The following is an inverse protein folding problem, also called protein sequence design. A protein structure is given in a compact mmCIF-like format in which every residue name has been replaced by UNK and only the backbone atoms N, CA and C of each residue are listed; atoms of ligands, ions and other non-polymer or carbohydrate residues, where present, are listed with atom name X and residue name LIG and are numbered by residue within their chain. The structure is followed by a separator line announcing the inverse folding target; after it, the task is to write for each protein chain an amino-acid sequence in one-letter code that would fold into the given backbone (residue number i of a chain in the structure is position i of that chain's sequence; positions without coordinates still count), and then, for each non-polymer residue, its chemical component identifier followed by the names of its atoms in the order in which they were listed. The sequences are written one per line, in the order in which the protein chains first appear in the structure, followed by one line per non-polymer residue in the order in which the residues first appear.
data_IF_336826138376
#
_entry.id   IF_336826138376
#
_cell.length_a   1.000
_cell.length_b   1.000
_cell.length_c   1.000
_cell.angle_alpha   90.00
_cell.angle_beta   90.00
_cell.angle_gamma   90.00
#
_symmetry.space_group_name_H-M   'P 1'
#
loop_
_entity.id
_entity.type
_entity.pdbx_description
1 polymer ?
#
# COMPACT_ATOMS: atom_id res chain seq x y z
N UNK A 1 -3.12 -13.43 -1.27
CA UNK A 1 -3.01 -12.87 -0.35
C UNK A 1 -3.29 -13.57 1.34
N UNK A 2 -2.57 -13.56 2.11
CA UNK A 2 -2.56 -14.24 3.20
C UNK A 2 -2.95 -13.50 4.64
N UNK A 3 -3.44 -13.61 5.82
CA UNK A 3 -3.48 -12.85 6.84
C UNK A 3 -2.69 -13.81 7.90
N UNK A 4 -2.36 -13.08 8.90
CA UNK A 4 -1.38 -13.67 9.91
C UNK A 4 -2.55 -13.19 11.20
N UNK A 5 -3.24 -12.19 11.36
CA UNK A 5 -3.46 -12.07 12.23
C UNK A 5 -4.68 -10.72 11.97
N UNK A 6 -5.92 -11.17 12.30
CA UNK A 6 -7.28 -10.02 11.95
C UNK A 6 -7.97 -9.64 13.48
N UNK A 7 -8.57 -8.59 13.72
CA UNK A 7 -8.90 -8.09 14.95
C UNK A 7 -9.40 -6.59 14.75
N UNK A 8 -11.00 -6.14 14.87
CA UNK A 8 -11.46 -4.94 14.58
C UNK A 8 -10.83 -3.74 14.42
N UNK A 9 -9.59 -3.65 14.75
CA UNK A 9 -9.03 -2.35 15.31
C UNK A 9 -7.63 -2.71 14.23
N UNK A 10 -7.06 -3.92 14.01
CA UNK A 10 -5.69 -4.14 13.12
C UNK A 10 -6.12 -5.78 12.30
N UNK A 11 -5.60 -5.53 10.87
CA UNK A 11 -5.18 -6.65 10.51
C UNK A 11 -3.91 -7.10 9.65
N UNK A 12 -2.92 -7.88 9.48
CA UNK A 12 -1.50 -7.94 9.20
C UNK A 12 -1.67 -9.15 8.62
N UNK A 13 -0.71 -9.30 7.56
CA UNK A 13 -0.67 -10.31 6.80
C UNK A 13 -0.06 -10.21 5.37
N UNK A 14 0.56 -11.01 4.91
CA UNK A 14 1.62 -11.10 3.29
C UNK A 14 0.93 -10.94 2.17
N UNK A 15 1.24 -10.51 1.33
CA UNK A 15 0.82 -10.38 -0.17
C UNK A 15 1.81 -10.26 -0.94
N UNK A 16 0.81 -9.97 -2.15
CA UNK A 16 1.41 -9.36 -3.61
C UNK A 16 1.25 -7.95 -4.19
N UNK A 17 1.97 -7.26 -4.16
CA UNK A 17 1.27 -5.73 -4.77
C UNK A 17 1.87 -6.09 -6.61
N UNK A 18 1.13 -5.51 -7.15
CA UNK A 18 0.99 -5.28 -8.89
C UNK A 18 1.33 -3.73 -8.91
N UNK A 19 2.56 -3.47 -9.06
CA UNK A 19 3.08 -2.13 -9.36
C UNK A 19 3.16 -1.90 -10.54
N UNK A 20 3.05 -0.85 -11.65
CA UNK A 20 3.48 -0.16 -12.38
C UNK A 20 4.48 0.53 -12.60
N UNK A 21 5.56 0.55 -13.45
CA UNK A 21 7.22 1.13 -13.34
C UNK A 21 6.02 2.14 -14.72
N UNK A 22 5.50 3.18 -14.36
CA UNK A 22 5.25 4.09 -15.00
C UNK A 22 6.50 5.39 -16.25
N UNK A 23 7.19 4.33 -16.10
CA UNK A 23 8.69 5.27 -16.62
C UNK A 23 8.97 4.72 -17.96
N UNK A 24 9.51 5.57 -18.94
CA UNK A 24 9.15 6.83 -18.85
C UNK A 24 7.44 7.60 -19.08
N UNK A 25 6.93 6.81 -19.59
CA UNK A 25 5.63 7.05 -18.91
C UNK A 25 4.27 5.60 -18.97
N UNK A 26 3.38 5.71 -18.80
CA UNK A 26 2.31 4.75 -18.68
C UNK A 26 2.21 3.71 -19.76
N UNK A 27 2.32 4.12 -20.63
CA UNK A 27 2.41 3.05 -21.95
C UNK A 27 3.39 2.41 -22.30
N UNK A 28 4.82 3.37 -21.81
CA UNK A 28 6.10 2.27 -21.57
C UNK A 28 6.12 0.98 -20.41
N UNK A 29 5.34 1.41 -19.00
CA UNK A 29 5.80 0.77 -18.27
C UNK A 29 5.56 -0.40 -18.34
N UNK A 30 6.39 -1.31 -17.19
CA UNK A 30 6.24 -3.13 -17.18
C UNK A 30 5.36 -3.18 -15.82
N UNK A 31 4.21 -3.69 -15.72
CA UNK A 31 3.69 -4.42 -14.51
C UNK A 31 4.77 -5.83 -13.76
N UNK A 32 5.05 -5.22 -12.80
CA UNK A 32 6.20 -6.05 -12.00
C UNK A 32 5.03 -6.23 -10.81
N UNK A 33 5.34 -7.56 -9.88
CA UNK A 33 4.52 -8.13 -8.75
C UNK A 33 6.54 -8.16 -7.62
N UNK A 34 5.57 -7.64 -6.71
CA UNK A 34 6.68 -7.63 -5.16
C UNK A 34 5.49 -8.14 -4.01
N UNK A 35 6.66 -8.98 -3.10
CA UNK A 35 6.03 -9.68 -2.08
C UNK A 35 5.66 -8.39 -1.18
N UNK A 36 4.72 -8.22 -0.78
CA UNK A 36 4.63 -7.45 0.89
C UNK A 36 4.16 -7.66 2.04
N UNK A 37 4.28 -6.90 3.18
CA UNK A 37 3.64 -7.25 4.49
C UNK A 37 2.47 -6.16 4.13
N UNK A 38 1.39 -6.32 4.66
CA UNK A 38 0.28 -5.67 5.03
C UNK A 38 0.01 -5.45 6.22
N UNK A 39 -0.25 -4.28 7.05
CA UNK A 39 -1.29 -4.00 7.90
C UNK A 39 -2.07 -3.02 7.47
N UNK A 40 -3.75 -3.55 7.92
CA UNK A 40 -4.70 -2.47 7.88
C UNK A 40 -4.91 -2.03 8.78
N UNK A 41 -5.00 -0.69 8.90
CA UNK A 41 -5.28 0.25 10.61
C UNK A 41 -6.41 1.40 10.35
N UNK A 42 -6.79 2.22 11.71
CA UNK A 42 -7.53 2.61 11.77
C UNK A 42 -9.22 2.69 11.68
N UNK A 43 -9.36 1.75 12.57
CA UNK A 43 -10.90 1.43 12.70
C UNK A 43 -11.72 2.35 12.60
N UNK A 44 -12.83 2.52 11.99
CA UNK A 44 -14.01 3.38 12.21
C UNK A 44 -15.33 2.84 11.77
N UNK A 45 -16.00 2.68 12.76
CA UNK A 45 -17.85 2.50 12.60
C UNK A 45 -18.56 3.20 11.12
N UNK A 46 -18.93 2.25 10.14
CA UNK A 46 -19.26 2.73 9.16
C UNK A 46 -21.16 3.46 9.84
N UNK A 47 -21.37 4.24 9.01
CA UNK A 47 -22.52 5.12 9.06
C UNK A 47 -23.91 4.53 8.77
N UNK A 48 -24.41 4.25 9.84
CA UNK A 48 -25.55 3.50 9.82
C UNK A 48 -25.80 1.77 9.51
N UNK A 49 -24.52 1.40 10.54
CA UNK A 49 -24.35 -0.46 10.34
C UNK A 49 -23.84 -0.33 11.92
N UNK A 50 -24.54 -0.26 12.86
CA UNK A 50 -24.18 -0.41 14.33
C UNK A 50 -23.40 -1.45 14.41
N UNK A 51 -21.88 -1.71 14.95
CA UNK A 51 -21.51 -3.10 15.45
C UNK A 51 -20.54 -3.32 14.18
N UNK A 52 -20.33 -2.59 12.93
CA UNK A 52 -19.79 -2.78 11.78
C UNK A 52 -18.49 -1.53 11.63
N UNK A 53 -17.30 -1.97 11.97
CA UNK A 53 -16.08 -1.51 11.32
C UNK A 53 -15.35 -1.79 10.23
N UNK A 54 -14.92 -0.38 10.02
CA UNK A 54 -13.89 -0.25 8.47
C UNK A 54 -12.15 0.10 8.84
N UNK A 55 -11.50 -0.43 8.43
CA UNK A 55 -10.26 0.22 8.43
C UNK A 55 -10.04 1.22 7.07
N UNK A 56 -9.30 2.09 7.56
CA UNK A 56 -9.39 3.67 7.02
C UNK A 56 -7.81 3.71 6.52
N UNK A 57 -7.12 2.93 6.92
CA UNK A 57 -5.78 3.15 6.39
C UNK A 57 -5.11 1.71 5.82
N UNK A 58 -4.22 1.28 4.95
CA UNK A 58 -3.48 0.05 4.75
C UNK A 58 -1.82 0.50 4.56
N UNK A 59 -0.81 0.51 5.39
CA UNK A 59 0.47 0.21 5.34
C UNK A 59 1.10 -1.17 3.87
N UNK A 60 1.93 -0.87 3.53
CA UNK A 60 2.34 -1.96 2.38
C UNK A 60 3.79 -1.76 2.75
N UNK A 61 4.88 -2.92 3.50
CA UNK A 61 5.72 -2.87 3.58
C UNK A 61 7.12 -4.00 2.89
N UNK A 62 7.51 -2.81 2.20
CA UNK A 62 8.45 -4.23 1.12
C UNK A 62 9.69 -4.55 1.47
N UNK A 63 9.82 -5.92 2.19
CA UNK A 63 10.83 -6.60 2.73
C UNK A 63 11.97 -6.56 1.73
N UNK A 64 11.96 -6.85 0.69
CA UNK A 64 12.30 -6.82 -0.69
C UNK A 64 13.15 -5.85 -1.81
N UNK A 65 12.43 -5.78 -2.76
CA UNK A 65 12.50 -4.96 -3.84
C UNK A 65 11.42 -4.15 -3.15
N UNK A 66 11.66 -2.92 -4.01
CA UNK A 66 11.19 -1.72 -3.76
C UNK A 66 10.55 -0.91 -4.82
N UNK A 67 9.37 -0.51 -4.92
CA UNK A 67 8.40 0.64 -6.21
C UNK A 67 9.11 1.78 -6.34
N UNK A 68 9.29 2.31 -7.87
CA UNK A 68 9.49 3.78 -7.54
C UNK A 68 8.78 4.08 -7.01
N UNK A 69 8.56 5.28 -5.98
CA UNK A 69 7.52 6.24 -6.18
C UNK A 69 8.09 7.53 -6.53
N UNK A 70 7.66 8.54 -7.41
CA UNK A 70 8.06 9.88 -7.79
C UNK A 70 7.21 10.67 -7.14
N UNK A 71 8.52 11.74 -7.14
CA UNK A 71 8.03 12.83 -5.70
C UNK A 71 8.84 14.11 -6.62
N UNK A 72 7.90 15.30 -6.25
CA UNK A 72 8.59 16.63 -6.98
C UNK A 72 9.92 17.45 -6.22
N UNK A 73 10.84 17.41 -6.09
CA UNK A 73 11.55 18.17 -5.29
C UNK A 73 12.35 19.32 -6.40
N UNK A 74 12.00 20.47 -5.97
CA UNK A 74 12.05 21.51 -6.91
C UNK A 74 11.75 21.62 -8.07
N UNK A 75 10.67 20.98 -8.36
CA UNK A 75 10.08 21.73 -9.34
C UNK A 75 10.75 20.07 -10.45
N UNK A 76 11.35 19.20 -9.65
CA UNK A 76 11.95 17.79 -11.45
C UNK A 76 11.10 16.63 -10.33
N UNK A 77 10.67 15.76 -10.90
CA UNK A 77 10.16 14.43 -10.74
C UNK A 77 11.73 13.83 -10.15
N UNK A 78 11.92 12.99 -8.91
CA UNK A 78 12.83 12.15 -8.07
C UNK A 78 11.98 11.05 -8.00
N UNK A 79 12.81 9.79 -8.45
CA UNK A 79 12.21 8.18 -8.14
C UNK A 79 12.75 8.42 -6.47
N UNK A 80 11.69 7.72 -5.68
CA UNK A 80 12.39 7.22 -4.38
C UNK A 80 11.77 5.92 -3.97
N UNK A 81 12.49 5.10 -3.17
CA UNK A 81 12.36 3.75 -3.02
C UNK A 81 11.93 3.53 -1.92
N UNK A 82 10.55 3.69 -0.92
CA UNK A 82 10.32 3.90 0.23
C UNK A 82 10.24 2.48 0.97
N UNK A 83 10.74 2.29 1.93
CA UNK A 83 10.25 0.67 2.93
C UNK A 83 9.36 0.29 2.86
N UNK A 84 8.19 1.46 3.38
CA UNK A 84 6.57 1.20 3.33
C UNK A 84 6.05 2.42 2.96
N UNK A 85 4.86 2.29 2.68
CA UNK A 85 4.02 3.18 1.99
C UNK A 85 2.61 3.07 2.78
N UNK A 86 1.80 4.23 2.79
CA UNK A 86 0.50 4.20 3.57
C UNK A 86 -0.43 4.50 2.81
N UNK A 87 -1.59 4.21 2.21
CA UNK A 87 -2.89 4.52 1.66
C UNK A 87 -3.80 4.92 2.97
N UNK A 88 -4.49 5.78 2.36
CA UNK A 88 -5.71 6.23 2.72
C UNK A 88 -7.10 5.80 2.44
N UNK A 89 -8.02 5.86 3.03
CA UNK A 89 -9.60 5.06 1.92
C UNK A 89 -10.26 6.62 2.67
#
# INVERSE_FOLDING_TARGET
MHWTSWTSHLASGYGIVSEDDNYPNHAAGKIYTVPVLVTLWGSRAIKNRPGDDTYTRMTLIFPGKRPAVYVQVNGKWRATYPVTQTLGF
#
